data_IF_763732990988
#
_entry.id   IF_763732990988
#
_cell.length_a   1.000
_cell.length_b   1.000
_cell.length_c   1.000
_cell.angle_alpha   90.00
_cell.angle_beta   90.00
_cell.angle_gamma   90.00
#
_symmetry.space_group_name_H-M   'P 1'
#
loop_
_entity.id
_entity.type
_entity.pdbx_description
1 polymer ?
#
# COMPACT_ATOMS: atom_id res chain seq x y z
N UNK A 1 21.40 -23.52 -32.88
CA UNK A 1 21.86 -22.44 -31.25
C UNK A 1 20.48 -22.32 -30.96
N UNK A 2 19.97 -22.47 -30.08
CA UNK A 2 18.42 -23.51 -29.44
C UNK A 2 17.92 -21.63 -29.14
N UNK A 3 17.20 -21.34 -29.45
CA UNK A 3 16.16 -20.07 -29.61
C UNK A 3 15.40 -20.06 -28.00
N UNK A 4 16.79 -18.32 -27.42
CA UNK A 4 15.75 -17.95 -26.00
C UNK A 4 14.38 -17.43 -26.13
N UNK A 5 13.38 -18.64 -25.83
CA UNK A 5 12.03 -18.56 -25.96
C UNK A 5 12.33 -17.60 -24.30
N UNK A 6 12.11 -16.41 -24.57
CA UNK A 6 11.94 -15.23 -22.91
C UNK A 6 10.58 -15.21 -22.19
N UNK A 7 10.89 -16.79 -21.28
CA UNK A 7 9.82 -16.89 -20.53
C UNK A 7 9.63 -15.65 -19.68
N UNK A 8 8.03 -14.93 -19.84
CA UNK A 8 7.38 -14.44 -19.26
C UNK A 8 7.01 -14.34 -18.13
N UNK A 9 8.42 -13.75 -17.23
CA UNK A 9 8.01 -13.90 -15.83
C UNK A 9 6.90 -12.60 -14.94
N UNK A 10 6.21 -13.09 -14.95
CA UNK A 10 4.81 -12.42 -14.00
C UNK A 10 5.58 -11.53 -13.25
N UNK A 11 6.34 -12.49 -12.20
CA UNK A 11 6.98 -11.44 -10.73
C UNK A 11 7.84 -10.19 -11.09
N UNK A 12 8.13 -11.11 -12.08
CA UNK A 12 9.80 -9.80 -12.63
C UNK A 12 8.88 -8.72 -12.72
N UNK A 13 8.34 -8.76 -14.09
CA UNK A 13 7.16 -7.41 -14.56
C UNK A 13 6.51 -6.81 -13.40
N UNK A 14 5.85 -7.42 -12.90
CA UNK A 14 5.22 -6.38 -11.09
C UNK A 14 6.31 -6.03 -10.61
N UNK A 15 7.57 -6.54 -9.99
CA UNK A 15 8.57 -5.78 -9.46
C UNK A 15 9.33 -4.95 -9.59
N UNK A 16 9.16 -4.96 -11.37
CA UNK A 16 10.12 -3.84 -12.12
C UNK A 16 8.68 -2.39 -12.37
N UNK A 17 7.41 -2.92 -12.55
CA UNK A 17 6.68 -2.33 -12.87
C UNK A 17 6.41 -1.37 -11.31
N UNK A 18 6.10 -2.15 -10.30
CA UNK A 18 6.14 -1.28 -8.67
C UNK A 18 6.93 -0.64 -8.24
N UNK A 19 8.51 -0.96 -8.76
CA UNK A 19 9.55 -0.30 -8.57
C UNK A 19 9.25 1.14 -9.03
N UNK A 20 9.18 0.96 -10.70
CA UNK A 20 9.25 2.51 -11.19
C UNK A 20 7.82 3.38 -10.68
N UNK A 21 6.70 2.92 -10.61
CA UNK A 21 5.46 3.26 -10.04
C UNK A 21 5.59 3.72 -8.62
N UNK A 22 6.16 3.04 -7.60
CA UNK A 22 6.67 3.62 -6.04
C UNK A 22 7.51 4.80 -6.59
N UNK A 23 8.87 4.96 -7.08
CA UNK A 23 9.62 6.01 -7.14
C UNK A 23 9.09 7.28 -8.26
N UNK A 24 7.83 7.29 -8.93
CA UNK A 24 7.42 8.55 -9.04
C UNK A 24 6.75 9.23 -8.26
N UNK A 25 5.99 8.23 -7.44
CA UNK A 25 4.73 8.82 -6.17
C UNK A 25 5.66 9.38 -5.08
N UNK A 26 6.77 8.33 -4.96
CA UNK A 26 7.38 8.97 -3.43
C UNK A 26 8.16 10.23 -4.03
N UNK A 27 8.39 10.10 -5.05
CA UNK A 27 9.52 11.91 -5.41
C UNK A 27 8.17 13.02 -5.41
N UNK A 28 7.16 12.57 -5.76
CA UNK A 28 6.07 13.69 -5.62
C UNK A 28 5.53 13.43 -4.39
N UNK A 29 5.44 12.68 -3.48
CA UNK A 29 4.83 13.06 -2.10
C UNK A 29 6.00 13.40 -1.24
N UNK A 30 7.09 13.33 -1.99
CA UNK A 30 8.25 13.58 -0.87
C UNK A 30 8.17 15.01 -0.01
N UNK A 31 7.77 16.13 -0.76
CA UNK A 31 6.96 17.11 0.37
C UNK A 31 6.35 16.63 1.18
N UNK A 32 5.26 16.41 1.67
CA UNK A 32 4.47 15.64 2.16
C UNK A 32 5.22 14.63 4.01
N UNK A 33 6.02 14.54 3.54
CA UNK A 33 6.93 13.66 4.36
C UNK A 33 6.53 12.76 4.08
N UNK A 34 5.96 11.89 3.07
CA UNK A 34 5.09 10.34 3.16
C UNK A 34 5.44 10.17 1.74
N UNK A 35 6.08 8.16 2.06
CA UNK A 35 5.95 7.52 0.78
C UNK A 35 4.88 7.56 0.57
N UNK A 36 4.61 6.50 -0.77
CA UNK A 36 3.28 5.83 -1.32
C UNK A 36 2.48 4.96 -0.37
N UNK A 37 3.32 4.12 0.04
CA UNK A 37 2.77 2.76 0.91
C UNK A 37 2.24 3.72 2.21
N UNK A 38 3.06 4.23 2.83
CA UNK A 38 2.56 4.88 4.66
C UNK A 38 1.76 5.67 3.96
N UNK A 39 1.14 6.67 3.09
CA UNK A 39 0.06 7.38 3.03
C UNK A 39 -0.90 6.36 2.40
N UNK A 40 -1.03 4.98 1.55
CA UNK A 40 -1.97 4.13 1.40
C UNK A 40 -2.35 3.30 3.09
N UNK A 41 -1.55 3.46 3.69
CA UNK A 41 -1.80 2.79 5.01
C UNK A 41 -2.90 4.17 6.06
N UNK A 42 -2.35 5.10 5.81
CA UNK A 42 -2.92 6.03 6.38
C UNK A 42 -4.43 6.69 6.08
N UNK A 43 -4.63 5.98 4.56
CA UNK A 43 -5.79 6.34 3.97
C UNK A 43 -6.62 5.09 4.80
N UNK A 44 -6.36 4.07 4.66
CA UNK A 44 -7.28 2.64 5.09
C UNK A 44 -7.29 2.88 6.32
N UNK A 45 -6.77 3.41 7.25
CA UNK A 45 -6.89 3.67 8.62
C UNK A 45 -8.24 4.95 8.61
N UNK A 46 -7.85 6.34 7.99
CA UNK A 46 -8.64 7.42 7.39
C UNK A 46 -10.34 7.01 7.31
N UNK A 47 -10.30 5.46 6.52
CA UNK A 47 -11.86 5.46 5.76
C UNK A 47 -12.07 4.40 6.88
N UNK A 48 -11.82 4.08 7.99
CA UNK A 48 -12.49 3.48 9.10
C UNK A 48 -11.51 3.81 10.29
N UNK A 49 -12.37 4.41 11.13
CA UNK A 49 -12.41 5.67 12.40
C UNK A 49 -11.20 4.27 13.20
N UNK A 50 -11.20 3.40 13.64
CA UNK A 50 -10.64 2.83 13.75
C UNK A 50 -10.52 0.96 13.51
N UNK A 51 -9.21 0.18 12.76
CA UNK A 51 -8.83 -0.82 12.70
C UNK A 51 -8.04 -1.59 13.38
N UNK A 52 -8.92 -3.14 13.02
CA UNK A 52 -7.95 -4.05 14.16
C UNK A 52 -7.00 -4.45 13.33
N UNK A 53 -5.80 -4.53 13.92
CA UNK A 53 -4.29 -4.93 12.93
C UNK A 53 -4.18 -6.35 12.19
N UNK A 54 -5.32 -6.68 12.49
CA UNK A 54 -5.29 -7.71 11.67
C UNK A 54 -6.29 -7.79 10.21
N UNK A 55 -7.51 -6.40 10.35
CA UNK A 55 -8.34 -6.49 9.33
C UNK A 55 -7.16 -5.70 8.42
N UNK A 56 -6.66 -4.51 8.91
CA UNK A 56 -5.51 -3.53 8.16
C UNK A 56 -4.68 -4.66 7.61
N UNK A 57 -3.87 -5.91 8.12
CA UNK A 57 -2.89 -6.41 7.80
C UNK A 57 -3.68 -7.01 6.21
N UNK A 58 -4.78 -7.48 6.06
CA UNK A 58 -5.45 -8.31 5.34
C UNK A 58 -6.00 -7.40 4.05
N UNK A 59 -6.34 -6.03 4.82
CA UNK A 59 -6.46 -4.78 3.69
C UNK A 59 -5.46 -4.21 3.38
N UNK A 60 -4.53 -4.69 3.38
CA UNK A 60 -3.17 -4.20 2.88
C UNK A 60 -2.18 -5.57 1.74
N UNK A 61 -2.78 -6.95 2.24
CA UNK A 61 -2.33 -7.69 1.67
C UNK A 61 -0.85 -8.18 2.63
N UNK A 62 -0.72 -7.99 3.27
CA UNK A 62 0.42 -8.02 4.64
C UNK A 62 -0.20 -8.67 5.77
N UNK A 63 1.18 -9.85 5.97
CA UNK A 63 1.57 -10.59 7.78
C UNK A 63 1.30 -9.59 8.22
N UNK A 64 1.35 -9.88 9.76
CA UNK A 64 1.37 -9.16 10.77
C UNK A 64 2.82 -8.65 11.11
N UNK A 65 3.80 -9.17 10.95
CA UNK A 65 5.39 -8.44 11.06
C UNK A 65 5.43 -7.53 9.73
N UNK A 66 5.07 -7.65 8.73
CA UNK A 66 4.89 -6.63 7.76
C UNK A 66 4.18 -5.34 8.14
N UNK A 67 3.01 -5.91 8.12
CA UNK A 67 2.61 -4.16 8.69
C UNK A 67 3.04 -3.91 10.28
N UNK A 68 3.90 -4.55 10.87
CA UNK A 68 4.04 -3.94 12.36
C UNK A 68 5.49 -3.32 12.29
N UNK A 69 6.19 -3.58 11.22
CA UNK A 69 7.44 -2.32 10.36
C UNK A 69 7.21 -1.41 9.55
N UNK A 70 5.44 -1.61 8.84
CA UNK A 70 5.60 -0.33 8.17
C UNK A 70 5.09 0.87 9.23
N UNK A 71 4.26 0.01 10.37
CA UNK A 71 3.74 1.18 11.26
C UNK A 71 4.89 1.44 12.41
N UNK A 72 5.60 1.08 12.31
CA UNK A 72 6.36 1.33 13.50
C UNK A 72 7.44 3.15 12.76
N UNK A 73 7.36 3.27 11.73
CA UNK A 73 7.91 4.73 11.77
C UNK A 73 6.38 5.89 11.72
N UNK A 74 5.68 5.25 11.19
CA UNK A 74 4.45 5.95 11.53
C UNK A 74 3.97 6.24 12.55
N UNK A 75 4.46 5.50 13.76
CA UNK A 75 3.95 5.54 15.10
C UNK A 75 5.00 6.39 16.06
N UNK A 76 6.60 6.07 15.55
CA UNK A 76 7.76 6.77 15.66
C UNK A 76 7.45 8.70 15.36
N UNK A 77 6.92 9.05 14.22
CA UNK A 77 6.69 10.04 13.42
C UNK A 77 5.30 10.73 14.28
N UNK A 78 4.52 10.08 15.01
CA UNK A 78 3.43 10.57 15.62
C UNK A 78 2.12 10.56 14.61
N UNK A 79 1.94 10.10 13.46
CA UNK A 79 1.00 9.74 12.88
C UNK A 79 -0.17 8.70 12.61
N UNK A 80 0.40 7.90 13.65
CA UNK A 80 -1.01 6.69 14.03
C UNK A 80 -0.22 6.21 15.47
N UNK A 81 -1.06 6.24 16.31
CA UNK A 81 -1.63 5.47 17.29
C UNK A 81 -1.94 4.31 17.29
N UNK A 82 -1.37 2.97 18.28
CA UNK A 82 -1.62 1.38 17.83
C UNK A 82 -2.14 1.86 19.54
N UNK A 83 -3.60 1.17 19.96
CA UNK A 83 -3.76 1.33 21.24
C UNK A 83 -4.56 -0.29 21.84
N UNK A 84 -4.74 -0.43 22.49
CA UNK A 84 -5.32 -2.00 23.14
C UNK A 84 -6.80 -1.95 23.08
N UNK A 85 -7.76 -3.06 22.26
CA UNK A 85 -8.89 -2.90 22.13
C UNK A 85 -9.60 -3.02 23.40
N UNK A 86 -10.78 -1.64 23.69
CA UNK A 86 -11.72 -1.59 24.80
C UNK A 86 -12.02 -3.30 24.88
N UNK A 87 -12.87 -4.03 23.80
CA UNK A 87 -13.11 -5.07 23.96
C UNK A 87 -12.65 -6.00 23.82
N UNK A 88 -11.36 -6.52 23.02
CA UNK A 88 -10.45 -7.79 23.58
C UNK A 88 -8.97 -7.25 24.41
N UNK A 89 -8.84 -7.48 25.06
CA UNK A 89 -7.29 -7.27 25.44
C UNK A 89 -6.18 -7.96 25.23
N UNK A 90 -6.38 -8.83 24.01
CA UNK A 90 -5.45 -9.26 23.45
C UNK A 90 -5.23 -8.88 21.81
N UNK A 91 -6.20 -7.97 21.51
CA UNK A 91 -6.31 -6.91 20.33
C UNK A 91 -5.79 -6.11 20.56
N UNK A 92 -5.23 -5.36 19.43
CA UNK A 92 -4.83 -4.01 19.05
C UNK A 92 -5.69 -3.65 17.58
N UNK A 93 -5.87 -1.90 18.05
CA UNK A 93 -6.34 -0.90 16.85
C UNK A 93 -5.41 -0.06 16.43
N UNK A 94 -5.27 0.51 15.30
CA UNK A 94 -4.39 1.56 14.67
C UNK A 94 -5.70 2.60 14.54
N UNK A 95 -5.39 4.10 15.31
CA UNK A 95 -6.06 4.76 14.16
C UNK A 95 -5.01 6.05 14.24
N UNK A 96 -5.28 7.11 13.37
CA UNK A 96 -4.87 8.16 12.85
C UNK A 96 -4.49 8.99 14.08
N UNK A 97 -3.59 9.74 14.41
CA UNK A 97 -3.45 10.76 15.02
C UNK A 97 -4.14 11.80 14.41
N UNK A 98 -4.17 13.21 15.21
CA UNK A 98 -4.33 14.68 14.20
C UNK A 98 -3.18 14.95 13.89
N UNK A 99 -1.72 14.31 13.59
CA UNK A 99 -0.67 14.81 12.71
C UNK A 99 -0.89 13.98 11.49
N UNK A 100 -1.42 13.13 11.83
CA UNK A 100 -1.69 12.04 10.65
C UNK A 100 -2.65 12.06 9.91
N UNK A 101 -4.20 12.74 10.56
CA UNK A 101 -4.92 13.55 9.25
C UNK A 101 -4.22 14.65 8.92
N UNK A 102 -3.48 15.29 9.48
CA UNK A 102 -3.18 16.44 8.70
C UNK A 102 -2.08 16.22 7.81
N UNK A 103 -1.11 15.79 8.22
CA UNK A 103 -0.49 14.86 6.77
C UNK A 103 -0.87 13.85 5.86
N UNK A 104 -2.36 13.56 6.06
CA UNK A 104 -2.62 13.15 4.83
C UNK A 104 -3.43 13.61 4.17
N UNK A 105 -3.96 14.80 5.01
CA UNK A 105 -4.85 16.19 4.28
C UNK A 105 -3.28 16.68 2.90
N UNK A 106 -2.35 17.16 3.69
CA UNK A 106 -1.21 17.70 2.71
C UNK A 106 -1.18 17.00 2.00
N UNK A 107 -0.56 15.54 2.33
CA UNK A 107 -0.45 14.82 1.17
C UNK A 107 -2.16 14.57 -0.09
N UNK A 108 -3.06 14.98 -0.31
CA UNK A 108 -3.86 14.63 -1.03
C UNK A 108 -3.61 15.68 -2.84
N UNK A 109 -3.04 16.71 -2.74
CA UNK A 109 -2.47 17.42 -3.56
C UNK A 109 -1.69 16.75 -4.26
N UNK A 110 -0.55 16.62 -3.49
CA UNK A 110 0.21 15.67 -4.55
C UNK A 110 0.35 14.38 -4.72
N UNK A 111 -0.56 13.74 -3.89
CA UNK A 111 -1.22 12.19 -4.29
C UNK A 111 -2.12 12.62 -6.08
N UNK A 112 -3.16 13.29 -6.18
CA UNK A 112 -3.84 14.11 -7.33
C UNK A 112 -2.52 14.34 -8.26
N UNK A 113 -1.14 14.93 -8.48
CA UNK A 113 -0.73 14.99 -9.28
C UNK A 113 0.03 13.83 -9.73
N UNK A 114 0.25 13.20 -8.84
CA UNK A 114 1.00 11.74 -9.29
C UNK A 114 -0.22 10.76 -9.73
N UNK A 115 -0.84 11.25 -9.42
CA UNK A 115 -2.52 10.02 -10.01
C UNK A 115 -2.27 10.79 -12.17
N UNK A 116 -2.00 12.04 -11.76
CA UNK A 116 -2.49 12.42 -13.06
C UNK A 116 -1.50 12.23 -13.92
N UNK A 117 -0.41 12.44 -13.43
CA UNK A 117 1.15 12.21 -14.30
C UNK A 117 1.03 10.68 -14.57
N UNK A 118 0.56 9.56 -13.92
CA UNK A 118 0.46 8.39 -13.90
C UNK A 118 0.06 8.34 -15.45
N UNK A 119 -1.49 8.73 -15.33
CA UNK A 119 -2.70 8.57 -16.27
C UNK A 119 -2.02 9.35 -17.35
N UNK A 120 -1.38 10.15 -17.15
CA UNK A 120 -0.89 11.16 -18.55
C UNK A 120 -0.19 10.63 -19.33
N UNK A 121 0.94 9.72 -18.47
CA UNK A 121 2.12 8.78 -19.63
C UNK A 121 1.33 7.34 -20.03
N UNK A 122 0.34 6.78 -19.31
CA UNK A 122 -0.07 5.17 -19.26
C UNK A 122 -1.61 5.48 -19.68
N UNK A 123 -2.13 6.41 -19.94
CA UNK A 123 -3.23 6.36 -20.61
C UNK A 123 -4.27 6.31 -19.55
N UNK A 124 -5.33 7.26 -19.47
CA UNK A 124 -6.20 7.40 -18.19
C UNK A 124 -7.40 5.89 -18.65
N UNK A 125 -7.70 5.41 -19.18
CA UNK A 125 -8.63 4.57 -19.72
C UNK A 125 -7.95 3.10 -19.27
N UNK A 126 -6.26 2.68 -20.06
CA UNK A 126 -5.82 1.97 -19.09
C UNK A 126 -5.05 1.83 -17.85
N UNK A 127 -4.97 3.31 -17.55
CA UNK A 127 -4.46 2.92 -15.52
C UNK A 127 -6.16 2.68 -15.08
N UNK A 128 -7.38 2.55 -15.33
CA UNK A 128 -8.27 2.42 -14.94
C UNK A 128 -8.28 0.99 -15.06
N UNK A 129 -8.44 0.24 -16.14
CA UNK A 129 -8.08 -0.98 -16.68
C UNK A 129 -6.96 -1.92 -16.00
N UNK A 130 -5.98 -1.24 -15.77
CA UNK A 130 -5.23 -2.09 -14.85
C UNK A 130 -5.11 -1.72 -13.26
N UNK A 131 -5.90 -1.26 -12.85
CA UNK A 131 -6.22 -0.82 -11.41
C UNK A 131 -7.47 -2.08 -10.98
N UNK A 132 -8.21 -2.19 -12.01
CA UNK A 132 -9.31 -3.41 -11.87
C UNK A 132 -8.52 -4.25 -12.14
N UNK A 133 -7.89 -4.34 -13.03
CA UNK A 133 -7.10 -6.13 -13.37
C UNK A 133 -6.08 -6.57 -11.73
N UNK A 134 -5.73 -5.34 -11.33
CA UNK A 134 -4.51 -5.53 -10.33
C UNK A 134 -5.72 -6.11 -8.66
N UNK A 135 -6.67 -5.41 -8.47
CA UNK A 135 -7.83 -5.40 -7.77
C UNK A 135 -8.04 -6.98 -8.09
N UNK A 136 -8.65 -7.82 -8.91
CA UNK A 136 -8.82 -8.94 -9.38
C UNK A 136 -7.71 -9.71 -8.75
N UNK A 137 -6.30 -9.54 -9.40
CA UNK A 137 -4.89 -10.13 -8.94
C UNK A 137 -5.03 -10.49 -7.56
N UNK A 138 -5.05 -9.65 -6.78
CA UNK A 138 -4.91 -9.44 -5.30
C UNK A 138 -6.10 -9.84 -4.25
N UNK A 139 -7.19 -10.13 -5.27
CA UNK A 139 -8.18 -11.30 -4.42
C UNK A 139 -8.16 -12.24 -5.20
N UNK A 140 -7.15 -12.94 -5.72
CA UNK A 140 -6.73 -14.35 -5.90
C UNK A 140 -6.47 -15.13 -4.77
N UNK A 141 -7.36 -15.90 -5.12
CA UNK A 141 -7.03 -17.06 -4.07
C UNK A 141 -5.49 -18.08 -4.80
N UNK A 142 -4.66 -18.41 -4.70
CA UNK A 142 -3.57 -19.29 -4.91
C UNK A 142 -3.56 -20.81 -4.47
N UNK A 143 -4.29 -20.79 -3.46
CA UNK A 143 -4.47 -22.43 -2.90
C UNK A 143 -2.92 -22.23 -2.35
N UNK A 144 -2.42 -23.64 -1.16
CA UNK A 144 -1.86 -23.61 -0.67
C UNK A 144 -0.61 -23.78 -1.52
N UNK A 145 0.08 -22.77 -1.23
CA UNK A 145 1.94 -22.93 -2.26
C UNK A 145 2.18 -23.74 -1.02
N UNK A 146 2.61 -25.34 -1.37
CA UNK A 146 3.17 -26.17 -0.71
C UNK A 146 5.01 -25.37 -0.91
N UNK A 147 5.87 -25.19 0.15
CA UNK A 147 6.92 -25.33 -0.36
C UNK A 147 7.55 -26.65 -0.83
N UNK A 148 8.37 -26.60 -1.76
CA UNK A 148 8.77 -27.60 -2.37
C UNK A 148 9.62 -28.58 -1.09
N UNK A 149 9.44 -29.73 -1.29
CA UNK A 149 10.68 -30.50 -0.12
C UNK A 149 11.41 -30.32 -0.68
#
# INVERSE_FOLDING_TARGET
MAGTETTRCNLTAFRKATRRVSQLYDAILAPSGLRGTQRAILVRIARSESLAMGELAAAMVLDRTALTHNLKPLQRDGLVSVVTDKDDRRSRRVRLTKRGEAALAESHDAWRRAQQQFETAFGAKQAADLRQTLEMIAALDFGEVSPAA
#
